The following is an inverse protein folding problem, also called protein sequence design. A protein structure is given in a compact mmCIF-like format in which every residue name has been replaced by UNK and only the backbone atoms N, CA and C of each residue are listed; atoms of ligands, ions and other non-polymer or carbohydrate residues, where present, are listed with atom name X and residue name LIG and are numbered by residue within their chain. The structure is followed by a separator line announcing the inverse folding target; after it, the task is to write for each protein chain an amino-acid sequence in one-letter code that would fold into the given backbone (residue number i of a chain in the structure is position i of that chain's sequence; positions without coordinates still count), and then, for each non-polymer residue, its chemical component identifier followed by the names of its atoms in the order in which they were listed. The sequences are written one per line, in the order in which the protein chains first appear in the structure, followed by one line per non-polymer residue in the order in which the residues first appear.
data_IF_384163934784
#
_entry.id   IF_384163934784
#
_cell.length_a   1.000
_cell.length_b   1.000
_cell.length_c   1.000
_cell.angle_alpha   90.00
_cell.angle_beta   90.00
_cell.angle_gamma   90.00
#
_symmetry.space_group_name_H-M   'P 1'
#
loop_
_entity.id
_entity.type
_entity.pdbx_description
1 polymer ?
#
# COMPACT_ATOMS: atom_id res chain seq x y z
N UNK A 1 19.40 9.52 26.46
CA UNK A 1 18.51 9.09 26.01
C UNK A 1 18.09 9.15 24.37
N UNK A 2 17.88 8.44 23.62
CA UNK A 2 17.71 8.15 22.05
C UNK A 2 16.29 8.31 22.18
N UNK A 3 15.57 8.98 22.64
CA UNK A 3 14.06 8.91 22.55
C UNK A 3 13.84 8.36 21.05
N UNK A 4 13.52 6.79 20.76
CA UNK A 4 13.43 6.49 19.14
C UNK A 4 12.04 7.12 19.21
N UNK A 5 11.10 7.76 18.58
CA UNK A 5 9.50 7.82 18.26
C UNK A 5 9.30 6.81 17.64
N UNK A 6 9.30 5.24 18.03
CA UNK A 6 7.80 4.17 17.35
C UNK A 6 6.67 5.55 16.97
N UNK A 7 6.65 5.79 15.42
CA UNK A 7 5.50 6.40 15.61
C UNK A 7 4.43 4.75 15.42
N UNK A 8 3.80 5.00 17.34
CA UNK A 8 2.47 4.12 17.00
C UNK A 8 1.86 4.90 16.65
N UNK A 9 1.54 4.48 15.14
CA UNK A 9 0.31 4.68 14.60
C UNK A 9 -0.83 3.60 14.55
N UNK A 10 -2.00 3.83 15.36
CA UNK A 10 -2.76 3.00 16.17
C UNK A 10 -3.91 2.53 15.11
N UNK A 11 -3.81 1.16 14.82
CA UNK A 11 -4.82 1.17 13.84
C UNK A 11 -6.46 0.74 14.62
N UNK A 12 -7.50 0.90 13.94
CA UNK A 12 -8.64 1.57 14.51
C UNK A 12 -9.04 0.21 15.02
N UNK A 13 -9.87 0.28 16.20
CA UNK A 13 -10.18 -1.02 17.06
C UNK A 13 -10.51 -2.25 16.40
N UNK A 14 -10.15 -3.47 16.62
CA UNK A 14 -9.46 -4.78 16.21
C UNK A 14 -9.35 -5.10 15.00
N UNK A 15 -8.41 -3.91 14.28
CA UNK A 15 -7.57 -3.86 13.67
C UNK A 15 -5.95 -4.42 14.11
N UNK A 16 -5.15 -5.23 13.12
CA UNK A 16 -3.46 -5.78 13.63
C UNK A 16 -2.65 -4.37 12.53
N UNK A 17 -1.85 -4.11 13.06
CA UNK A 17 -0.98 -3.12 12.40
C UNK A 17 0.31 -4.23 11.99
N UNK A 18 0.64 -4.06 10.39
CA UNK A 18 1.34 -4.74 10.05
C UNK A 18 2.56 -3.85 8.87
N UNK A 19 3.49 -4.27 8.44
CA UNK A 19 4.10 -3.49 7.18
C UNK A 19 5.04 -4.93 6.54
N UNK A 20 5.03 -4.54 4.94
CA UNK A 20 5.21 -5.26 4.15
C UNK A 20 6.32 -4.64 3.59
N UNK A 21 7.56 -5.57 3.37
CA UNK A 21 8.68 -5.15 2.68
C UNK A 21 8.76 -6.19 1.49
N UNK A 22 8.45 -5.49 -0.32
CA UNK A 22 8.65 -5.42 -1.33
C UNK A 22 9.76 -5.16 -1.52
N UNK A 23 9.54 -5.59 -3.11
CA UNK A 23 10.92 -5.55 -4.06
C UNK A 23 9.80 -5.59 -5.46
N UNK A 24 9.90 -4.47 -5.99
CA UNK A 24 9.54 -4.24 -7.56
C UNK A 24 10.54 -4.38 -8.24
N UNK A 25 10.95 -5.10 -9.47
CA UNK A 25 11.14 -5.28 -10.25
C UNK A 25 10.94 -4.41 -11.79
N UNK A 26 11.38 -3.83 -11.82
CA UNK A 26 11.05 -3.18 -13.02
C UNK A 26 11.63 -3.92 -14.10
N UNK A 27 10.65 -3.72 -15.83
CA UNK A 27 11.85 -4.46 -16.94
C UNK A 27 11.44 -2.94 -17.41
N UNK A 28 12.74 -2.96 -18.24
CA UNK A 28 13.88 -4.01 -18.61
C UNK A 28 14.70 -3.81 -17.77
N UNK A 29 15.59 -4.60 -17.22
CA UNK A 29 16.59 -5.60 -16.38
C UNK A 29 18.10 -4.26 -16.27
N UNK A 30 17.74 -3.06 -16.28
CA UNK A 30 18.62 -1.72 -16.58
C UNK A 30 18.11 -0.88 -15.55
N UNK A 31 17.17 -1.69 -15.04
CA UNK A 31 17.07 -0.63 -13.46
C UNK A 31 16.97 -0.98 -12.31
N UNK A 32 17.56 -0.55 -11.13
CA UNK A 32 17.71 -0.93 -10.03
C UNK A 32 16.89 -0.92 -9.17
N UNK A 33 16.30 -2.50 -8.49
CA UNK A 33 15.09 -3.06 -7.95
C UNK A 33 14.61 -1.61 -7.16
N UNK A 34 13.12 -1.99 -6.99
CA UNK A 34 12.96 -0.67 -6.30
C UNK A 34 11.87 -1.19 -4.61
N UNK A 35 12.39 -1.36 -3.45
CA UNK A 35 12.35 -1.31 -2.44
C UNK A 35 11.29 -0.61 -1.48
N UNK A 36 10.45 -1.08 -1.47
CA UNK A 36 8.58 -0.42 -0.89
C UNK A 36 8.57 -1.07 0.46
N UNK A 37 8.46 -0.56 1.48
CA UNK A 37 7.84 -0.88 2.48
C UNK A 37 6.15 -0.03 2.82
N UNK A 38 5.17 -1.01 3.12
CA UNK A 38 3.71 -0.83 3.05
C UNK A 38 3.08 -1.17 4.32
N UNK A 39 3.34 -0.20 5.20
CA UNK A 39 2.61 -0.11 6.36
C UNK A 39 0.62 -0.06 6.25
N UNK A 40 -0.10 -1.17 6.63
CA UNK A 40 -0.88 -1.29 6.64
C UNK A 40 -1.75 -2.04 7.74
N UNK A 41 -3.16 -1.59 8.10
CA UNK A 41 -3.88 -2.27 9.08
C UNK A 41 -4.97 -3.31 8.75
N UNK A 42 -5.09 -4.08 9.09
CA UNK A 42 -6.22 -5.41 8.70
C UNK A 42 -6.67 -6.37 10.02
N UNK A 43 -7.78 -6.89 9.44
CA UNK A 43 -8.56 -7.29 10.22
C UNK A 43 -9.60 -7.96 9.36
N UNK A 44 -9.55 -9.41 9.62
CA UNK A 44 -11.18 -10.60 9.74
C UNK A 44 -12.00 -10.21 10.10
N UNK A 45 -13.16 -10.31 9.81
CA UNK A 45 -14.36 -10.46 9.86
C UNK A 45 -15.07 -11.73 9.50
N UNK A 46 -15.28 -12.68 11.17
CA UNK A 46 -15.90 -13.62 11.08
C UNK A 46 -17.64 -13.68 10.53
N UNK A 47 -18.06 -12.21 10.84
CA UNK A 47 -19.65 -12.25 10.35
C UNK A 47 -19.69 -12.21 9.06
N UNK A 48 -19.79 -11.34 8.36
CA UNK A 48 -19.10 -10.90 6.99
C UNK A 48 -18.18 -11.98 6.42
N UNK A 49 -17.60 -13.08 6.77
CA UNK A 49 -16.34 -13.37 5.71
C UNK A 49 -15.56 -12.61 4.89
N UNK A 50 -15.25 -11.51 5.63
CA UNK A 50 -14.45 -10.59 4.84
C UNK A 50 -13.08 -10.20 5.38
N UNK A 51 -12.14 -10.05 4.57
CA UNK A 51 -10.62 -9.54 4.71
C UNK A 51 -10.93 -7.60 4.43
N UNK A 52 -10.54 -7.04 5.64
CA UNK A 52 -10.19 -5.57 5.57
C UNK A 52 -9.41 -5.17 5.96
N UNK A 53 -8.65 -4.05 4.69
CA UNK A 53 -7.31 -4.07 4.60
C UNK A 53 -7.30 -1.84 4.40
N UNK A 54 -6.94 -1.71 5.38
CA UNK A 54 -6.46 -0.04 5.63
C UNK A 54 -5.65 0.78 5.67
N UNK A 55 -5.43 1.81 5.14
CA UNK A 55 -4.01 2.70 4.94
C UNK A 55 -4.68 3.29 5.69
N UNK A 56 -4.00 4.58 6.67
CA UNK A 56 -4.43 5.31 7.64
C UNK A 56 -3.77 6.27 7.53
N UNK A 57 -1.82 6.46 8.16
CA UNK A 57 -1.19 7.59 7.97
C UNK A 57 0.16 7.46 6.81
N UNK A 58 0.70 6.26 6.91
CA UNK A 58 1.39 6.14 5.64
C UNK A 58 1.39 4.88 5.02
N UNK A 59 1.21 5.21 3.61
CA UNK A 59 0.67 4.18 2.17
C UNK A 59 1.87 3.40 1.77
N UNK A 60 3.36 3.31 1.75
CA UNK A 60 4.44 3.73 1.69
C UNK A 60 5.68 4.57 1.54
N UNK A 61 6.44 3.63 2.13
CA UNK A 61 7.93 4.36 2.18
C UNK A 61 9.07 3.35 1.77
N UNK A 62 9.67 4.24 0.00
CA UNK A 62 10.35 4.05 -0.04
C UNK A 62 12.17 3.60 0.28
N UNK A 63 12.44 2.66 0.76
CA UNK A 63 13.60 2.45 1.42
C UNK A 63 14.90 2.97 0.87
N UNK A 64 15.05 2.93 -0.63
CA UNK A 64 16.19 3.08 -1.35
C UNK A 64 15.62 3.55 -3.09
N UNK A 65 16.22 4.97 -2.94
CA UNK A 65 15.63 5.48 -4.30
C UNK A 65 15.69 5.25 -5.49
N UNK A 66 15.55 4.95 -6.41
CA UNK A 66 16.14 4.47 -7.52
C UNK A 66 15.25 5.22 -8.82
N UNK A 67 15.05 4.72 -10.22
CA UNK A 67 15.14 5.00 -11.30
C UNK A 67 13.37 4.29 -11.51
N UNK A 68 13.35 2.94 -10.69
CA UNK A 68 12.31 2.15 -11.08
C UNK A 68 11.18 2.98 -9.65
N UNK A 69 12.07 2.95 -8.75
CA UNK A 69 10.55 3.76 -7.59
C UNK A 69 10.26 4.91 -8.07
N UNK A 70 11.15 5.72 -9.38
CA UNK A 70 9.80 7.08 -9.95
C UNK A 70 9.53 6.16 -11.01
N UNK A 71 9.64 5.37 -11.42
CA UNK A 71 8.45 4.72 -12.68
C UNK A 71 7.61 4.71 -11.61
N UNK A 72 7.77 3.47 -10.60
CA UNK A 72 6.68 3.14 -9.57
C UNK A 72 5.75 3.97 -9.57
N UNK A 73 6.40 5.51 -9.30
CA UNK A 73 5.66 6.84 -8.69
C UNK A 73 4.46 7.15 -9.67
N UNK A 74 5.38 7.66 -10.86
CA UNK A 74 4.94 8.68 -11.51
C UNK A 74 3.14 7.44 -12.72
N UNK A 75 3.80 6.09 -13.30
CA UNK A 75 2.24 5.39 -13.15
C UNK A 75 1.42 4.86 -11.84
N UNK A 76 0.52 5.90 -11.46
CA UNK A 76 -0.23 5.25 -10.22
C UNK A 76 -0.98 3.71 -10.42
N UNK A 77 -1.38 3.56 -11.84
CA UNK A 77 -2.07 2.43 -12.12
C UNK A 77 -1.08 1.20 -12.07
N UNK A 78 -0.19 0.89 -12.20
CA UNK A 78 0.65 0.31 -11.87
C UNK A 78 1.49 0.24 -10.49
N UNK A 79 1.57 1.14 -9.79
CA UNK A 79 1.68 1.34 -8.15
C UNK A 79 0.40 0.69 -7.68
N UNK A 80 -0.57 1.03 -8.17
CA UNK A 80 -2.09 0.28 -7.16
C UNK A 80 -2.44 -1.05 -7.56
N UNK A 81 -2.05 -1.44 -8.67
CA UNK A 81 -2.10 -2.89 -9.11
C UNK A 81 -1.12 -3.57 -8.38
N UNK A 82 0.26 -3.23 -8.18
CA UNK A 82 1.36 -3.54 -7.55
C UNK A 82 0.68 -3.91 -6.11
N UNK A 83 0.20 -2.72 -5.50
CA UNK A 83 -0.03 -2.39 -3.95
C UNK A 83 -1.30 -4.09 -3.77
N UNK A 84 -2.27 -3.56 -4.65
CA UNK A 84 -3.77 -4.54 -4.47
C UNK A 84 -2.86 -6.19 -4.75
N UNK A 85 -2.17 -6.70 -5.84
CA UNK A 85 -1.65 -8.02 -5.85
C UNK A 85 -0.55 -8.22 -4.47
N UNK A 86 0.56 -7.66 -3.83
CA UNK A 86 1.11 -8.05 -2.58
C UNK A 86 0.25 -7.72 -1.45
N UNK A 87 -1.04 -6.75 -1.29
CA UNK A 87 -1.65 -7.15 -0.15
C UNK A 87 -2.58 -8.35 -0.25
N UNK A 88 -3.22 -8.49 -1.31
CA UNK A 88 -3.74 -9.69 -1.15
C UNK A 88 -3.57 -10.79 -1.03
N UNK A 89 -1.70 -11.19 -1.54
CA UNK A 89 -1.18 -12.43 -1.71
C UNK A 89 -0.97 -12.64 0.09
N UNK A 90 -0.27 -11.55 0.76
CA UNK A 90 0.07 -11.55 2.02
C UNK A 90 -0.96 -11.50 2.46
N UNK A 91 -2.22 -10.47 3.21
CA UNK A 91 -2.93 -10.64 4.14
C UNK A 91 -3.32 -12.05 4.67
N UNK A 92 -3.25 -12.59 3.71
CA UNK A 92 -3.62 -14.44 4.28
C UNK A 92 -2.68 -14.58 5.19
N UNK A 93 -1.68 -14.56 4.97
CA UNK A 93 -0.55 -15.35 6.26
C UNK A 93 -0.44 -14.56 7.23
N UNK A 94 -0.91 -12.95 7.47
CA UNK A 94 -0.85 -12.09 8.06
C UNK A 94 -2.12 -11.81 8.90
N UNK A 95 -2.84 -11.77 8.35
CA UNK A 95 -4.03 -10.87 8.98
C UNK A 95 -5.20 -12.04 8.86
N UNK A 96 -5.15 -13.45 8.77
CA UNK A 96 -5.77 -14.63 8.74
C UNK A 96 -7.14 -14.67 7.83
N UNK A 97 -7.09 -15.69 7.03
CA UNK A 97 -8.19 -16.38 6.50
C UNK A 97 -7.63 -17.52 5.35
N UNK A 98 -7.76 -18.25 5.66
CA UNK A 98 -7.81 -19.53 4.74
C UNK A 98 -8.29 -18.99 3.52
N UNK A 99 -8.45 -18.98 2.19
CA UNK A 99 -8.69 -18.47 1.04
C UNK A 99 -9.52 -20.30 0.36
N UNK A 100 -10.84 -20.55 0.19
CA UNK A 100 -11.75 -21.57 -0.25
C UNK A 100 -11.39 -21.85 -1.77
N UNK A 101 -11.19 -23.20 -2.05
CA UNK A 101 -10.95 -23.29 -3.24
C UNK A 101 -11.80 -22.84 -3.98
N UNK A 102 -11.54 -22.54 -5.58
CA UNK A 102 -12.50 -21.53 -6.31
C UNK A 102 -13.47 -22.56 -7.06
N UNK A 103 -13.54 -23.94 -6.50
CA UNK A 103 -14.39 -24.37 -7.23
C UNK A 103 -15.34 -25.12 -6.07
N UNK A 104 -15.25 -24.68 -4.51
CA UNK A 104 -15.77 -25.27 -3.80
C UNK A 104 -17.45 -25.23 -3.52
N UNK A 105 -18.18 -26.13 -3.37
CA UNK A 105 -19.66 -25.93 -3.74
C UNK A 105 -20.05 -25.38 -3.18
N UNK A 106 -19.97 -24.51 -1.76
CA UNK A 106 -21.29 -23.38 -1.46
C UNK A 106 -20.21 -22.36 -1.01
N UNK A 107 -19.03 -22.60 -1.29
CA UNK A 107 -17.79 -20.95 -0.73
C UNK A 107 -17.06 -20.89 -1.46
N UNK A 108 -17.25 -20.66 -2.69
CA UNK A 108 -16.24 -20.26 -4.21
C UNK A 108 -15.06 -18.87 -3.92
N UNK A 109 -15.52 -18.06 -3.54
CA UNK A 109 -14.72 -16.82 -2.77
C UNK A 109 -15.02 -16.68 -1.61
N UNK A 110 -13.78 -15.51 -0.80
CA UNK A 110 -14.16 -14.48 0.56
C UNK A 110 -14.17 -13.54 -0.49
N UNK A 111 -14.48 -12.33 0.19
CA UNK A 111 -14.43 -10.81 -0.03
C UNK A 111 -13.76 -10.61 0.66
N UNK A 112 -11.92 -9.56 -0.19
CA UNK A 112 -11.28 -8.68 0.24
C UNK A 112 -11.76 -7.21 0.15
N UNK A 113 -11.19 -5.92 1.09
CA UNK A 113 -12.24 -4.95 0.91
C UNK A 113 -10.64 -3.96 1.57
N UNK A 114 -10.13 -3.21 -0.36
CA UNK A 114 -8.83 -2.46 0.47
C UNK A 114 -9.09 -1.08 0.40
N UNK A 115 -9.11 -0.33 1.88
CA UNK A 115 -9.10 1.16 1.72
C UNK A 115 -8.02 2.00 1.45
N UNK A 116 -7.76 2.82 0.72
CA UNK A 116 -6.71 3.17 0.18
C UNK A 116 -6.91 5.03 0.33
N UNK A 117 -5.71 5.73 1.17
CA UNK A 117 -6.30 7.23 0.92
C UNK A 117 -6.28 7.45 -0.21
N UNK A 118 -7.27 8.93 -0.64
CA UNK A 118 -7.25 8.92 -2.14
C UNK A 118 -6.31 11.01 -2.01
N UNK A 119 -6.17 11.11 -1.07
CA UNK A 119 -5.68 12.59 -0.57
C UNK A 119 -4.36 12.36 0.13
N UNK A 120 -3.07 12.67 -0.98
CA UNK A 120 -1.81 12.34 -0.21
C UNK A 120 -0.78 13.24 -0.33
N UNK A 121 -0.19 13.41 0.33
CA UNK A 121 1.18 14.30 0.02
C UNK A 121 2.74 13.72 0.14
N UNK A 122 3.68 13.57 -0.49
CA UNK A 122 5.03 13.19 -0.45
C UNK A 122 5.86 13.73 0.51
N UNK A 123 6.83 12.98 1.35
CA UNK A 123 7.71 13.26 2.76
C UNK A 123 9.06 13.11 1.97
N UNK A 124 10.06 13.52 2.27
CA UNK A 124 11.23 13.39 2.29
C UNK A 124 11.93 13.33 3.39
N UNK A 125 12.69 12.15 4.58
CA UNK A 125 12.54 12.26 6.01
C UNK A 125 14.09 11.54 5.97
N UNK A 126 15.16 11.72 7.01
CA UNK A 126 16.43 11.32 7.27
C UNK A 126 15.96 10.36 8.76
N UNK A 127 15.65 9.28 8.28
CA UNK A 127 14.96 8.65 9.46
C UNK A 127 15.26 7.27 9.34
N UNK A 128 15.73 6.01 10.61
CA UNK A 128 15.81 4.77 10.36
C UNK A 128 14.55 4.43 9.51
N UNK A 129 14.33 3.32 8.29
CA UNK A 129 13.33 2.60 8.02
C UNK A 129 12.60 1.55 8.37
N UNK A 130 13.65 1.04 9.72
CA UNK A 130 12.65 -0.10 10.72
C UNK A 130 13.35 -0.01 11.86
N UNK A 131 12.71 -0.07 13.39
CA UNK A 131 13.58 0.06 14.31
C UNK A 131 15.28 -0.56 14.70
N UNK A 132 16.11 0.16 14.75
CA UNK A 132 17.26 -0.33 15.03
C UNK A 132 18.39 -0.48 13.59
N UNK A 133 17.98 0.07 12.38
CA UNK A 133 18.37 -0.05 11.32
C UNK A 133 19.09 2.01 11.52
N UNK A 134 20.12 2.18 10.40
CA UNK A 134 20.68 3.37 10.77
C UNK A 134 19.83 4.33 9.78
N UNK A 135 19.64 5.34 10.18
CA UNK A 135 18.78 6.78 8.60
C UNK A 135 19.42 6.63 8.03
N UNK A 136 18.75 6.73 6.82
CA UNK A 136 18.78 7.11 5.48
C UNK A 136 17.80 8.29 4.76
N UNK A 137 17.68 8.57 3.78
CA UNK A 137 17.09 9.29 3.11
C UNK A 137 15.77 8.38 2.65
N UNK A 138 14.34 8.36 3.04
CA UNK A 138 12.91 7.93 3.00
C UNK A 138 12.48 8.76 2.21
N UNK A 139 11.67 8.53 1.19
CA UNK A 139 10.70 9.13 0.25
C UNK A 139 9.27 8.55 0.92
N UNK A 140 8.16 9.18 1.72
CA UNK A 140 6.83 8.54 2.05
C UNK A 140 5.56 8.80 1.47
N UNK A 141 4.73 8.45 1.10
CA UNK A 141 3.38 9.07 0.73
C UNK A 141 2.66 8.95 1.79
N UNK A 142 2.26 9.70 2.28
CA UNK A 142 1.23 10.00 3.34
C UNK A 142 0.14 10.63 3.19
N UNK A 143 -1.19 10.12 4.07
CA UNK A 143 -2.44 10.55 3.75
C UNK A 143 -2.43 12.33 4.58
N UNK A 144 -3.40 13.07 3.61
CA UNK A 144 -3.53 14.22 4.54
C UNK A 144 -4.80 13.81 5.32
N UNK A 145 -4.94 15.10 5.84
CA UNK A 145 -5.99 15.54 7.51
C UNK A 145 -7.54 14.64 6.37
N UNK A 146 -7.59 14.69 5.32
CA UNK A 146 -8.80 14.79 4.63
C UNK A 146 -9.61 13.08 4.86
N UNK A 147 -10.54 12.55 5.01
CA UNK A 147 -10.93 11.09 5.35
C UNK A 147 -11.45 10.42 3.83
N UNK A 148 -10.90 10.75 2.86
CA UNK A 148 -11.22 10.69 1.67
C UNK A 148 -10.62 9.10 1.37
N UNK A 149 -11.21 8.08 1.04
CA UNK A 149 -10.63 6.76 0.59
C UNK A 149 -11.22 6.48 -0.37
N UNK A 150 -9.98 5.81 -0.90
CA UNK A 150 -10.72 4.52 -2.35
C UNK A 150 -10.80 3.47 -1.90
N UNK A 151 -11.84 2.51 -1.87
CA UNK A 151 -12.27 0.81 -1.54
C UNK A 151 -12.64 0.52 -3.06
N UNK A 152 -11.67 -0.55 -2.96
CA UNK A 152 -11.78 -1.57 -3.84
C UNK A 152 -12.47 -3.10 -3.45
N UNK A 153 -13.24 -3.70 -3.65
CA UNK A 153 -13.49 -5.12 -3.20
C UNK A 153 -13.23 -5.62 -4.02
N UNK A 154 -12.92 -7.34 -4.12
CA UNK A 154 -12.28 -8.05 -4.41
C UNK A 154 -13.22 -9.52 -4.23
N UNK A 155 -12.97 -10.20 -5.10
CA UNK A 155 -13.82 -11.92 -4.44
C UNK A 155 -12.00 -12.51 -4.94
N UNK A 156 -11.73 -13.35 -3.72
CA UNK A 156 -10.52 -14.30 -3.98
C UNK A 156 -10.97 -15.58 -3.73
N UNK A 157 -10.00 -16.37 -4.31
CA UNK A 157 -10.05 -18.08 -4.16
C UNK A 157 -8.43 -18.18 -4.25
N UNK A 158 -8.23 -19.76 -3.94
CA UNK A 158 -6.90 -20.27 -4.14
C UNK A 158 -7.37 -21.49 -5.51
N UNK A 159 -7.08 -20.98 -6.51
CA UNK A 159 -6.69 -22.07 -7.30
C UNK A 159 -6.01 -23.66 -7.74
N UNK A 160 -6.10 -24.82 -7.00
CA UNK A 160 -5.66 -25.73 -7.07
C UNK A 160 -4.85 -26.35 -7.75
N UNK A 161 -6.26 -26.50 -9.17
CA UNK A 161 -5.33 -26.90 -10.48
C UNK A 161 -3.98 -26.79 -11.13
N UNK A 162 -3.83 -25.33 -10.18
CA UNK A 162 -2.05 -25.12 -10.91
C UNK A 162 -1.09 -25.72 -9.52
N UNK A 163 -0.34 -25.84 -9.89
CA UNK A 163 0.96 -26.06 -8.85
C UNK A 163 2.60 -24.94 -8.95
N UNK A 164 2.34 -23.85 -8.22
CA UNK A 164 2.01 -24.31 -6.93
C UNK A 164 0.71 -23.53 -6.89
N UNK A 165 -0.95 -23.96 -6.05
CA UNK A 165 -2.07 -23.13 -6.02
C UNK A 165 -1.80 -21.60 -6.49
N UNK A 166 -2.34 -20.72 -7.24
CA UNK A 166 -2.38 -19.64 -7.58
C UNK A 166 -3.87 -18.77 -7.19
N UNK A 167 -3.26 -17.53 -6.70
CA UNK A 167 -4.68 -16.35 -5.86
C UNK A 167 -5.40 -16.40 -7.18
N UNK A 168 -6.83 -16.44 -7.79
CA UNK A 168 -7.26 -16.02 -8.32
C UNK A 168 -8.48 -14.54 -7.41
N UNK A 169 -8.19 -13.29 -8.02
CA UNK A 169 -8.35 -12.43 -7.75
C UNK A 169 -9.86 -11.47 -8.73
N UNK A 170 -10.64 -11.35 -8.13
CA UNK A 170 -11.63 -10.46 -9.37
C UNK A 170 -12.29 -9.08 -8.43
N UNK A 171 -11.79 -8.43 -9.07
CA UNK A 171 -12.47 -6.83 -8.86
C UNK A 171 -13.85 -6.87 -9.23
N UNK A 172 -14.98 -6.66 -8.13
CA UNK A 172 -15.97 -6.70 -8.69
C UNK A 172 -16.81 -5.11 -8.12
N UNK A 173 -16.30 -4.36 -7.23
CA UNK A 173 -16.76 -2.87 -6.64
C UNK A 173 -15.47 -2.09 -6.46
N UNK A 174 -15.53 -0.90 -7.45
CA UNK A 174 -14.36 0.35 -6.73
C UNK A 174 -15.89 1.36 -6.31
N UNK A 175 -15.72 2.24 -5.38
CA UNK A 175 -16.13 3.41 -4.78
C UNK A 175 -15.37 4.51 -4.26
N UNK A 176 -15.84 5.42 -3.89
CA UNK A 176 -14.95 6.44 -3.19
C UNK A 176 -15.80 7.24 -2.02
N UNK A 177 -15.20 7.66 -1.08
CA UNK A 177 -16.09 7.75 0.23
C UNK A 177 -16.54 8.88 0.54
N UNK A 178 -15.62 10.06 -0.24
CA UNK A 178 -15.86 11.73 -0.29
C UNK A 178 -14.69 12.00 -1.31
N UNK A 179 -14.80 13.20 -1.48
CA UNK A 179 -14.09 13.95 -2.75
C UNK A 179 -12.63 14.41 -2.18
N UNK A 180 -11.73 14.28 -2.80
CA UNK A 180 -10.40 15.17 -2.63
C UNK A 180 -10.47 16.45 -3.72
N UNK A 181 -10.45 17.52 -2.58
CA UNK A 181 -10.58 18.60 -3.41
C UNK A 181 -9.40 19.23 -4.05
N UNK A 182 -8.43 18.34 -3.95
CA UNK A 182 -6.75 19.07 -4.14
C UNK A 182 -6.45 18.78 -5.77
N UNK A 183 -5.69 19.64 -6.23
CA UNK A 183 -5.34 19.13 -7.57
C UNK A 183 -4.38 17.95 -7.59
N UNK A 184 -4.13 16.90 -8.89
CA UNK A 184 -3.37 16.26 -9.69
C UNK A 184 -1.87 16.37 -8.65
N UNK A 185 -1.59 15.05 -8.42
CA UNK A 185 -0.11 15.15 -7.71
C UNK A 185 1.36 15.65 -8.75
N UNK A 186 2.10 15.94 -7.74
CA UNK A 186 2.70 16.69 -8.66
C UNK A 186 3.61 15.87 -9.65
N UNK A 187 4.04 15.78 -10.98
CA UNK A 187 4.12 15.03 -11.92
C UNK A 187 5.82 14.74 -11.84
N UNK A 188 6.50 15.84 -11.30
CA UNK A 188 8.19 16.05 -10.58
C UNK A 188 8.19 15.63 -9.20
N UNK A 189 9.30 14.93 -9.43
CA UNK A 189 9.65 14.49 -6.83
C UNK A 189 11.32 14.57 -7.42
N UNK A 190 12.03 15.18 -6.93
CA UNK A 190 11.63 15.98 -5.99
C UNK A 190 10.94 17.46 -6.52
N UNK A 191 10.71 18.40 -5.48
CA UNK A 191 9.68 19.45 -5.59
C UNK A 191 11.18 20.22 -6.63
N UNK A 192 10.36 21.27 -7.40
CA UNK A 192 11.33 22.51 -8.06
C UNK A 192 12.59 22.76 -7.09
N UNK A 193 13.81 22.94 -7.67
CA UNK A 193 14.28 23.51 -6.04
C UNK A 193 15.15 22.42 -4.84
N UNK A 194 14.73 21.20 -4.73
CA UNK A 194 14.91 20.23 -3.94
C UNK A 194 15.85 19.16 -4.26
N UNK A 195 16.52 18.37 -3.75
CA UNK A 195 17.02 17.29 -3.93
C UNK A 195 16.59 16.07 -2.99
N UNK A 196 17.24 14.99 -3.25
CA UNK A 196 16.88 13.66 -2.72
C UNK A 196 17.80 13.29 -0.91
N UNK A 197 18.45 14.14 -1.00
CA UNK A 197 19.48 14.45 0.30
C UNK A 197 18.96 15.31 1.01
N UNK A 198 17.81 15.68 0.79
CA UNK A 198 17.46 17.45 2.09
C UNK A 198 16.40 16.55 2.28
N UNK A 199 15.51 17.22 3.42
CA UNK A 199 13.81 17.35 3.82
C UNK A 199 13.03 18.42 2.81
N UNK A 200 11.96 17.78 2.55
CA UNK A 200 11.05 18.24 2.00
C UNK A 200 9.67 17.43 2.26
N UNK A 201 8.66 18.71 1.67
CA UNK A 201 7.35 17.93 1.76
C UNK A 201 6.32 18.78 0.73
N UNK A 202 5.77 17.91 -0.11
CA UNK A 202 4.75 19.03 -1.37
C UNK A 202 3.50 18.84 -0.72
N UNK A 203 2.50 19.75 -0.94
CA UNK A 203 0.92 20.01 -0.63
C UNK A 203 0.39 18.50 -0.98
N UNK A 204 -0.99 18.73 -0.69
CA UNK A 204 -1.62 17.59 -0.55
C UNK A 204 -2.17 17.63 -2.14
N UNK A 205 -2.78 16.67 -2.47
CA UNK A 205 -2.48 16.24 -3.99
C UNK A 205 -3.68 14.90 -4.03
N UNK A 206 -4.29 15.22 -5.01
CA UNK A 206 -5.20 13.73 -5.20
C UNK A 206 -4.50 12.40 -6.48
N UNK A 207 -4.38 11.78 -5.98
CA UNK A 207 -3.88 9.99 -6.92
C UNK A 207 -4.48 9.31 -7.50
N UNK A 208 -6.20 9.46 -7.46
CA UNK A 208 -7.25 8.81 -7.85
C UNK A 208 -7.63 7.64 -7.74
N UNK A 209 -8.50 7.07 -7.88
CA UNK A 209 -9.08 5.50 -7.26
C UNK A 209 -9.25 4.85 -8.99
N UNK A 210 -8.30 4.30 -8.78
CA UNK A 210 -8.25 3.72 -10.48
C UNK A 210 -7.92 2.08 -9.80
#
# INVERSE_FOLDING_TARGET
MINYRVFTFDCPDGYTMHTLVKVFDCQPALCERCTVAIPFCCKWNTETHQLDIIFEDEWAYFLRWSLCCYYLLLDTAVFENFLDSVLISSAEDICHGQYPPCDHPTRKYYEVVIAKPICVYYKNTFEPPLPGEEPMWLLKVRRCANNAYCYKKYRVCKDYAQNPPQIVKTLVEVYVSSHCEETECPTSLPPTGKSWEEEWETGCCYRGCQ
#
